data_IF_184521543417
#
_entry.id   IF_184521543417
#
_cell.length_a   1.000
_cell.length_b   1.000
_cell.length_c   1.000
_cell.angle_alpha   90.00
_cell.angle_beta   90.00
_cell.angle_gamma   90.00
#
_symmetry.space_group_name_H-M   'P 1'
#
loop_
_entity.id
_entity.type
_entity.pdbx_description
1 polymer ?
#
# COMPACT_ATOMS: atom_id res chain seq x y z
N UNK A 1 60.06 -28.34 36.68
CA UNK A 1 60.51 -27.01 37.98
C UNK A 1 60.12 -25.92 37.44
N UNK A 2 59.33 -25.16 38.00
CA UNK A 2 58.86 -25.03 39.06
C UNK A 2 57.14 -24.76 38.68
N UNK A 3 56.39 -25.44 39.80
CA UNK A 3 55.17 -24.82 40.05
C UNK A 3 54.88 -23.84 40.99
N UNK A 4 54.20 -23.09 40.83
CA UNK A 4 53.40 -22.39 41.40
C UNK A 4 51.88 -21.95 41.71
N UNK A 5 51.28 -22.11 42.59
CA UNK A 5 49.42 -21.61 42.33
C UNK A 5 48.97 -22.06 44.06
N UNK A 6 47.92 -21.08 44.28
CA UNK A 6 47.41 -20.27 44.19
C UNK A 6 47.15 -19.29 45.30
N UNK A 7 46.60 -18.11 45.19
CA UNK A 7 45.34 -17.10 46.65
C UNK A 7 44.97 -16.10 45.76
N UNK A 8 43.49 -15.69 45.73
CA UNK A 8 42.87 -15.11 46.38
C UNK A 8 43.05 -13.85 45.93
N UNK A 9 41.88 -12.70 45.64
CA UNK A 9 41.05 -11.87 45.80
C UNK A 9 40.70 -10.96 44.51
N UNK A 10 39.79 -10.32 44.42
CA UNK A 10 38.42 -10.24 44.56
C UNK A 10 37.46 -9.96 44.09
N UNK A 11 36.01 -10.11 43.94
CA UNK A 11 34.90 -10.04 43.52
C UNK A 11 34.15 -8.63 42.78
N UNK A 12 34.22 -8.48 41.80
CA UNK A 12 33.53 -7.25 41.80
C UNK A 12 32.26 -7.77 40.26
N UNK A 13 30.84 -8.27 41.04
CA UNK A 13 29.54 -8.58 39.85
C UNK A 13 29.28 -7.46 39.05
N UNK A 14 29.29 -7.12 38.14
CA UNK A 14 28.03 -6.02 37.56
C UNK A 14 27.32 -6.57 36.40
N UNK A 15 26.03 -6.94 36.87
CA UNK A 15 24.82 -7.19 36.51
C UNK A 15 24.29 -6.21 35.13
N UNK A 16 24.82 -6.13 33.99
CA UNK A 16 24.09 -5.19 33.08
C UNK A 16 22.90 -5.56 32.32
N UNK A 17 21.55 -5.13 32.87
CA UNK A 17 20.58 -5.57 32.53
C UNK A 17 20.08 -4.95 31.71
N UNK A 18 19.61 -6.28 30.50
CA UNK A 18 18.77 -5.79 28.91
C UNK A 18 17.39 -5.49 29.59
N UNK A 19 17.27 -4.36 29.75
CA UNK A 19 15.90 -3.21 29.34
C UNK A 19 15.94 -2.90 28.19
N UNK A 20 15.54 -2.85 27.28
CA UNK A 20 14.86 -2.36 26.14
C UNK A 20 13.13 -3.27 25.89
N UNK A 21 12.48 -2.19 26.41
CA UNK A 21 10.91 -2.61 26.43
C UNK A 21 10.67 -1.39 26.96
N UNK A 22 9.53 -0.54 26.45
CA UNK A 22 9.17 0.39 26.67
C UNK A 22 9.24 2.25 25.60
N UNK A 23 9.33 1.91 24.71
CA UNK A 23 9.41 3.47 23.81
C UNK A 23 7.52 3.80 23.56
N UNK A 24 7.71 4.26 24.19
CA UNK A 24 6.14 5.66 24.13
C UNK A 24 6.44 6.19 23.24
N UNK A 25 5.76 6.59 21.86
CA UNK A 25 5.91 7.22 20.95
C UNK A 25 6.26 8.87 21.46
N UNK A 26 6.65 9.76 22.03
CA UNK A 26 7.03 10.26 22.40
C UNK A 26 8.93 10.50 22.19
N UNK A 27 9.42 9.93 21.00
CA UNK A 27 10.77 10.21 20.71
C UNK A 27 11.33 11.43 19.74
N UNK A 28 11.50 12.65 20.46
CA UNK A 28 11.73 14.39 19.91
C UNK A 28 12.22 14.55 18.54
N UNK A 29 12.54 13.19 17.43
CA UNK A 29 13.41 13.49 16.59
C UNK A 29 12.57 13.32 14.94
N UNK A 30 11.62 13.76 14.73
CA UNK A 30 10.54 13.95 14.07
C UNK A 30 10.78 15.71 13.71
N UNK A 31 11.93 16.56 13.50
CA UNK A 31 12.25 17.35 13.05
C UNK A 31 11.24 17.91 11.40
N UNK A 32 10.45 18.78 12.32
CA UNK A 32 9.24 18.90 11.32
C UNK A 32 10.10 20.23 10.12
N UNK A 33 10.21 19.53 8.73
CA UNK A 33 10.83 21.01 8.16
C UNK A 33 10.05 22.20 8.11
N UNK A 34 10.12 23.13 8.49
CA UNK A 34 9.12 24.47 8.66
C UNK A 34 9.42 24.94 7.22
N UNK A 35 10.75 24.52 6.02
CA UNK A 35 10.78 25.02 4.70
C UNK A 35 10.00 24.91 3.99
N UNK A 36 8.86 23.83 4.05
CA UNK A 36 7.84 23.61 3.23
C UNK A 36 7.11 24.96 3.08
N UNK A 37 6.80 24.99 1.63
CA UNK A 37 6.34 26.42 0.89
C UNK A 37 4.59 25.33 0.62
N UNK A 38 3.61 25.69 1.19
CA UNK A 38 2.36 25.00 1.05
C UNK A 38 1.33 25.76 -0.13
N UNK A 39 2.38 26.81 -0.66
CA UNK A 39 1.57 27.28 -1.55
C UNK A 39 0.97 26.74 -3.36
N UNK A 40 0.70 27.39 -3.89
CA UNK A 40 0.85 26.82 -5.28
C UNK A 40 1.92 27.15 -5.54
N UNK A 41 2.55 25.59 -6.02
CA UNK A 41 3.61 25.40 -7.17
C UNK A 41 3.34 25.62 -8.85
N UNK A 42 2.02 25.30 -9.09
CA UNK A 42 1.27 25.01 -10.27
C UNK A 42 1.18 26.76 -10.85
N UNK A 43 1.31 26.90 -12.05
CA UNK A 43 0.48 27.72 -13.02
C UNK A 43 -1.58 27.53 -12.85
N UNK A 44 -1.66 26.50 -12.67
CA UNK A 44 -2.69 26.14 -12.71
C UNK A 44 -3.60 26.61 -11.30
N UNK A 45 -5.03 27.03 -11.07
CA UNK A 45 -5.13 27.35 -9.92
C UNK A 45 -6.41 25.89 -9.56
N UNK A 46 -6.27 25.28 -8.28
CA UNK A 46 -7.10 24.63 -7.94
C UNK A 46 -8.48 25.03 -8.22
N UNK A 47 -9.23 23.41 -8.62
CA UNK A 47 -10.60 23.68 -9.09
C UNK A 47 -11.45 22.83 -8.28
N UNK A 48 -11.24 22.92 -6.67
CA UNK A 48 -11.80 22.70 -5.99
C UNK A 48 -11.74 23.35 -4.87
N UNK A 49 -13.05 23.46 -3.79
CA UNK A 49 -12.99 24.94 -2.95
C UNK A 49 -14.15 24.02 -1.58
N UNK A 50 -13.34 25.08 -0.72
CA UNK A 50 -13.94 24.72 0.71
C UNK A 50 -15.46 24.67 1.08
N UNK A 51 -15.35 23.38 1.86
CA UNK A 51 -16.72 23.31 2.10
C UNK A 51 -17.31 24.30 3.23
N UNK A 52 -19.13 24.42 3.82
CA UNK A 52 -18.93 25.28 4.62
C UNK A 52 -18.44 24.75 5.90
N UNK A 53 -17.71 25.50 6.94
CA UNK A 53 -17.54 25.02 7.94
C UNK A 53 -16.43 24.75 7.75
N UNK A 54 -15.12 24.76 7.24
CA UNK A 54 -14.24 24.43 6.23
C UNK A 54 -13.43 26.11 5.73
N UNK A 55 -13.82 27.06 5.82
CA UNK A 55 -13.63 28.43 5.36
C UNK A 55 -11.94 28.72 5.40
N UNK A 56 -11.41 28.35 6.34
CA UNK A 56 -9.93 28.35 6.73
C UNK A 56 -8.99 27.52 6.20
N UNK A 57 -9.38 26.33 5.36
CA UNK A 57 -8.89 25.60 4.48
C UNK A 57 -8.41 26.35 3.08
N UNK A 58 -6.38 26.25 3.65
CA UNK A 58 -6.23 26.70 2.39
C UNK A 58 -5.92 25.44 1.18
N UNK A 59 -6.15 25.50 -0.22
CA UNK A 59 -5.92 24.70 -1.07
C UNK A 59 -5.13 25.37 -2.08
N UNK A 60 -3.95 24.59 -2.40
CA UNK A 60 -3.18 25.03 -3.54
C UNK A 60 -2.70 23.57 -4.30
N UNK A 61 -2.33 24.00 -5.26
CA UNK A 61 -1.93 22.95 -6.61
C UNK A 61 -0.67 22.58 -6.53
N UNK A 62 -0.01 21.76 -6.07
CA UNK A 62 1.09 21.33 -6.34
C UNK A 62 2.03 20.79 -7.64
N UNK A 63 0.97 20.39 -8.39
CA UNK A 63 1.83 19.80 -9.78
C UNK A 63 0.56 19.63 -11.13
N UNK A 64 0.62 20.01 -12.05
CA UNK A 64 -0.75 19.64 -13.77
C UNK A 64 0.13 19.35 -14.34
N UNK A 65 -0.57 19.12 -15.55
CA UNK A 65 0.13 18.75 -16.72
C UNK A 65 0.54 19.67 -17.73
N UNK A 66 0.29 21.38 -17.55
CA UNK A 66 1.00 22.15 -18.01
C UNK A 66 2.08 22.46 -17.72
N UNK A 67 2.44 21.84 -16.32
CA UNK A 67 3.75 22.02 -15.78
C UNK A 67 4.78 21.75 -15.93
N UNK A 68 6.10 22.74 -16.75
CA UNK A 68 7.21 22.71 -17.17
C UNK A 68 8.50 22.62 -15.32
N UNK A 69 8.81 21.24 -15.72
CA UNK A 69 9.73 21.10 -14.68
C UNK A 69 11.21 21.09 -14.90
N UNK A 70 11.97 22.00 -13.99
CA UNK A 70 13.48 22.81 -14.33
C UNK A 70 14.00 21.50 -15.30
N UNK A 71 14.59 20.47 -14.43
CA UNK A 71 15.46 19.64 -14.75
C UNK A 71 14.72 18.67 -15.27
N UNK A 72 13.56 18.59 -15.53
CA UNK A 72 13.13 17.50 -16.77
C UNK A 72 12.15 18.27 -17.62
N UNK A 73 12.53 19.21 -18.71
CA UNK A 73 11.38 20.05 -19.52
C UNK A 73 11.05 19.37 -19.87
N UNK A 74 11.15 18.08 -20.64
CA UNK A 74 9.94 16.62 -21.51
C UNK A 74 9.12 15.99 -20.84
N UNK A 75 9.15 16.22 -19.03
CA UNK A 75 8.58 15.32 -18.49
C UNK A 75 7.03 15.93 -18.27
N UNK A 76 5.89 15.16 -18.85
CA UNK A 76 4.38 16.09 -18.97
C UNK A 76 3.47 15.17 -17.51
N UNK A 77 3.25 15.76 -16.51
CA UNK A 77 2.49 15.12 -15.47
C UNK A 77 1.30 14.27 -15.83
N UNK A 78 1.22 12.92 -15.83
CA UNK A 78 -0.27 12.20 -16.31
C UNK A 78 -1.44 12.90 -16.24
N UNK A 79 -2.55 12.46 -16.77
CA UNK A 79 -3.96 12.38 -16.24
C UNK A 79 -4.55 11.37 -15.73
N UNK A 80 -5.41 11.81 -14.68
CA UNK A 80 -6.41 10.82 -13.54
C UNK A 80 -5.33 10.45 -12.71
N UNK A 81 -4.47 11.33 -12.00
CA UNK A 81 -3.55 10.59 -10.86
C UNK A 81 -4.70 10.25 -10.04
N UNK A 82 -4.23 9.10 -9.29
CA UNK A 82 -4.63 8.11 -8.47
C UNK A 82 -4.27 7.68 -7.06
N UNK A 83 -4.03 6.51 -6.78
CA UNK A 83 -3.16 6.05 -6.15
C UNK A 83 -1.68 6.56 -5.53
N UNK A 84 -0.78 7.00 -4.55
CA UNK A 84 -0.23 7.79 -4.65
C UNK A 84 0.43 7.22 -3.30
N UNK A 85 2.03 7.86 -2.99
CA UNK A 85 2.79 7.74 -2.26
C UNK A 85 3.82 8.93 -2.27
N UNK A 86 4.47 9.12 -1.12
CA UNK A 86 5.53 10.08 -0.46
C UNK A 86 6.57 9.70 0.34
N UNK A 87 7.58 10.09 -0.57
CA UNK A 87 9.14 9.47 0.66
C UNK A 87 9.80 10.47 0.54
N UNK A 88 10.89 10.67 1.90
CA UNK A 88 12.32 11.18 1.58
C UNK A 88 13.54 10.91 0.12
N UNK A 89 13.26 11.95 -0.29
CA UNK A 89 14.26 11.39 -1.48
C UNK A 89 15.79 11.04 -0.53
N UNK A 90 15.89 9.14 -0.95
CA UNK A 90 17.62 9.13 -0.16
C UNK A 90 18.53 9.79 -0.79
N UNK A 91 18.51 10.62 -1.91
CA UNK A 91 19.84 10.77 -2.23
C UNK A 91 19.56 12.57 -2.35
N UNK A 92 18.92 13.00 -1.79
CA UNK A 92 18.47 14.54 -1.62
C UNK A 92 18.13 15.31 -0.27
N UNK A 93 17.89 16.53 -0.06
CA UNK A 93 16.60 16.58 1.18
C UNK A 93 15.66 17.05 0.94
N UNK A 94 14.82 16.29 -0.34
CA UNK A 94 13.95 16.88 -0.58
C UNK A 94 13.14 15.09 -0.85
N UNK A 95 11.98 15.45 -1.37
CA UNK A 95 11.37 14.32 -1.43
C UNK A 95 10.97 13.78 -2.99
N UNK A 96 10.34 12.55 -2.94
CA UNK A 96 9.48 11.60 -3.92
C UNK A 96 8.33 11.68 -3.78
N UNK A 97 7.16 12.44 -4.91
CA UNK A 97 5.88 11.65 -4.95
C UNK A 97 5.83 10.81 -6.23
N UNK A 98 5.24 9.57 -5.56
CA UNK A 98 4.88 8.70 -6.65
C UNK A 98 3.41 8.56 -6.84
N UNK A 99 2.90 8.66 -8.28
CA UNK A 99 1.68 8.50 -8.32
C UNK A 99 1.10 7.48 -9.88
N UNK A 100 0.25 6.53 -9.30
CA UNK A 100 -0.57 6.09 -10.61
C UNK A 100 -1.62 6.74 -11.72
N UNK A 101 -1.16 6.75 -12.83
CA UNK A 101 -1.80 7.76 -13.48
C UNK A 101 -3.19 6.39 -14.40
N UNK A 102 -3.97 6.45 -13.57
CA UNK A 102 -5.22 5.17 -13.91
C UNK A 102 -5.38 4.54 -15.33
N UNK A 103 -5.78 5.39 -16.13
CA UNK A 103 -5.99 5.41 -17.60
C UNK A 103 -4.81 5.47 -18.36
N UNK A 104 -4.02 5.82 -18.01
CA UNK A 104 -2.69 5.79 -18.40
C UNK A 104 -1.97 4.66 -18.33
N UNK A 105 -2.71 3.69 -17.13
CA UNK A 105 -1.78 2.70 -17.20
C UNK A 105 -0.37 2.46 -16.74
N UNK A 106 0.07 3.59 -15.83
CA UNK A 106 1.26 4.19 -15.72
C UNK A 106 1.58 4.96 -14.35
N UNK A 107 2.67 4.85 -13.91
CA UNK A 107 3.53 5.14 -12.54
C UNK A 107 4.22 6.38 -13.40
N UNK A 108 4.40 7.49 -12.80
CA UNK A 108 5.32 8.69 -12.67
C UNK A 108 5.81 8.59 -10.92
N UNK A 109 6.95 9.18 -11.35
CA UNK A 109 7.50 9.73 -9.79
C UNK A 109 8.32 11.26 -10.02
N UNK A 110 7.83 12.32 -9.04
CA UNK A 110 8.04 13.58 -9.42
C UNK A 110 8.93 14.15 -8.27
N UNK A 111 10.21 14.24 -8.28
CA UNK A 111 11.33 14.85 -6.83
C UNK A 111 10.75 16.30 -6.59
N UNK A 112 10.52 16.48 -5.54
CA UNK A 112 9.80 17.62 -5.08
C UNK A 112 11.56 18.18 -3.99
N UNK A 113 11.96 19.32 -4.16
CA UNK A 113 13.02 20.12 -3.64
C UNK A 113 12.68 19.88 -1.78
N UNK A 114 13.97 20.73 -1.04
CA UNK A 114 13.67 20.70 0.20
C UNK A 114 12.11 21.54 0.71
N UNK A 115 11.75 22.61 -0.45
CA UNK A 115 10.72 23.41 -0.16
C UNK A 115 9.45 22.92 -0.65
N UNK A 116 9.42 21.45 -1.46
CA UNK A 116 8.57 21.24 -1.51
C UNK A 116 7.87 21.45 -2.84
N UNK A 117 8.61 22.01 -3.55
CA UNK A 117 8.38 22.60 -5.00
C UNK A 117 8.93 21.13 -6.13
N UNK A 118 8.33 21.14 -7.03
CA UNK A 118 8.46 20.28 -8.21
C UNK A 118 9.56 20.53 -9.06
N UNK A 119 10.75 19.57 -9.35
CA UNK A 119 11.61 19.75 -9.96
C UNK A 119 12.26 19.38 -11.05
N UNK A 120 11.61 17.76 -10.70
CA UNK A 120 12.47 16.83 -11.97
C UNK A 120 10.75 15.77 -11.93
N UNK A 121 10.75 15.11 -12.90
CA UNK A 121 9.89 14.35 -12.85
C UNK A 121 10.31 13.20 -13.96
N UNK A 122 9.98 11.97 -13.62
CA UNK A 122 9.92 10.76 -14.56
C UNK A 122 9.13 9.65 -14.85
N UNK A 123 8.58 8.91 -15.75
CA UNK A 123 8.22 7.61 -15.82
C UNK A 123 8.79 6.05 -15.42
N UNK A 124 8.57 5.57 -13.96
CA UNK A 124 8.75 4.33 -13.75
C UNK A 124 8.06 3.17 -13.72
N UNK A 125 6.92 3.39 -14.67
CA UNK A 125 6.39 2.32 -15.28
C UNK A 125 5.21 2.99 -16.67
N UNK A 126 5.35 2.27 -17.73
CA UNK A 126 4.56 3.11 -18.77
C UNK A 126 3.78 2.16 -19.15
N UNK A 127 2.55 2.37 -20.21
CA UNK A 127 1.43 1.81 -20.28
C UNK A 127 1.45 -0.09 -21.11
N UNK A 128 2.54 -0.76 -21.28
CA UNK A 128 3.27 -1.79 -21.86
C UNK A 128 3.47 -2.31 -20.36
N UNK A 129 4.11 -1.42 -19.76
CA UNK A 129 4.59 -2.18 -17.91
C UNK A 129 3.64 -2.30 -17.11
N UNK A 130 2.45 -1.15 -17.19
CA UNK A 130 1.52 -1.50 -16.41
C UNK A 130 0.43 -2.58 -16.57
N UNK A 131 0.08 -3.07 -17.69
CA UNK A 131 -0.99 -4.00 -18.09
C UNK A 131 -2.14 -3.83 -18.27
N UNK A 132 -2.36 -3.18 -16.97
CA UNK A 132 -4.11 -2.98 -16.85
C UNK A 132 -4.00 -1.53 -16.54
N UNK A 133 -5.53 -1.06 -16.21
CA UNK A 133 -5.33 0.36 -15.19
C UNK A 133 -4.89 0.10 -13.87
N UNK A 134 -4.42 0.98 -13.58
CA UNK A 134 -3.68 1.08 -12.37
C UNK A 134 -4.50 2.12 -11.27
N UNK A 135 -5.07 1.89 -10.68
CA UNK A 135 -6.41 2.39 -9.46
C UNK A 135 -5.30 3.02 -7.85
N UNK A 136 -5.65 3.00 -7.44
CA UNK A 136 -5.05 2.92 -5.89
C UNK A 136 -3.95 2.26 -5.64
N UNK A 137 -3.06 2.52 -4.68
CA UNK A 137 -1.62 2.37 -4.58
C UNK A 137 -1.06 2.64 -2.89
N UNK A 138 -0.18 1.96 -2.53
CA UNK A 138 0.04 1.92 -1.76
C UNK A 138 2.23 1.86 -1.20
N UNK A 139 2.92 3.12 -0.59
CA UNK A 139 3.99 2.69 -0.81
C UNK A 139 4.35 1.88 0.62
N UNK A 140 4.86 0.81 0.34
CA UNK A 140 5.21 -0.37 1.65
C UNK A 140 6.79 0.24 1.97
N UNK A 141 7.33 0.29 3.54
CA UNK A 141 8.57 0.85 3.68
C UNK A 141 9.07 0.20 5.27
N UNK A 142 10.31 -0.34 5.19
CA UNK A 142 10.85 -0.94 5.99
C UNK A 142 10.56 -0.15 7.48
N UNK A 143 10.48 1.19 7.45
CA UNK A 143 10.08 1.55 8.86
C UNK A 143 8.97 1.13 9.75
N UNK A 144 7.41 1.05 8.58
CA UNK A 144 6.40 0.64 8.89
C UNK A 144 6.24 -0.38 8.65
N UNK A 145 6.51 -1.35 7.66
CA UNK A 145 6.19 -2.39 7.32
C UNK A 145 6.75 -3.53 7.56
N UNK A 146 8.27 -3.27 8.27
CA UNK A 146 9.52 -4.10 7.60
C UNK A 146 10.13 -4.43 6.80
N UNK A 147 9.52 -4.16 5.27
CA UNK A 147 10.28 -4.43 4.15
C UNK A 147 10.32 -3.10 3.50
N UNK A 148 10.62 -3.19 1.98
CA UNK A 148 10.45 -2.21 0.97
C UNK A 148 11.75 -1.44 0.80
N UNK A 149 11.88 0.23 0.14
CA UNK A 149 10.74 0.75 0.00
C UNK A 149 9.91 -0.07 -1.29
N UNK A 150 8.69 -0.15 -1.50
CA UNK A 150 8.13 -0.82 -2.55
C UNK A 150 6.62 -0.21 -2.59
N UNK A 151 6.67 0.22 -4.10
CA UNK A 151 5.16 0.74 -4.51
C UNK A 151 4.16 -0.39 -4.66
N UNK A 152 3.53 -0.70 -4.15
CA UNK A 152 2.41 -1.51 -4.43
C UNK A 152 1.11 -0.78 -5.71
N UNK A 153 0.88 -1.48 -6.41
CA UNK A 153 0.01 -0.72 -7.34
C UNK A 153 -0.98 -1.91 -7.92
N UNK A 154 -2.26 -1.41 -7.32
CA UNK A 154 -3.41 -2.51 -7.93
C UNK A 154 -3.55 -2.41 -9.02
N UNK A 155 -3.84 -3.99 -10.18
CA UNK A 155 -4.28 -3.80 -11.84
C UNK A 155 -5.78 -3.71 -11.38
N UNK A 156 -6.78 -2.56 -12.22
CA UNK A 156 -7.95 -3.06 -11.99
C UNK A 156 -8.78 -2.78 -13.65
N UNK A 157 -8.54 -4.07 -14.20
CA UNK A 157 -9.10 -3.92 -15.54
C UNK A 157 -9.78 -5.56 -16.06
N UNK A 158 -10.43 -6.09 -14.36
CA UNK A 158 -11.00 -7.53 -14.80
C UNK A 158 -10.12 -8.62 -14.16
N UNK A 159 -11.05 -9.49 -13.87
CA UNK A 159 -10.31 -10.77 -13.05
C UNK A 159 -9.10 -11.37 -13.19
N UNK A 160 -8.57 -10.81 -14.80
CA UNK A 160 -6.74 -11.52 -14.56
C UNK A 160 -5.73 -10.34 -14.15
N UNK A 161 -6.19 -8.86 -13.81
CA UNK A 161 -5.50 -7.79 -13.10
C UNK A 161 -4.54 -8.49 -11.34
N UNK A 162 -3.81 -7.88 -11.71
CA UNK A 162 -2.34 -7.91 -10.69
C UNK A 162 -1.69 -6.77 -9.92
N UNK A 163 -1.78 -7.30 -8.41
CA UNK A 163 -0.61 -6.05 -8.00
C UNK A 163 0.58 -6.00 -8.46
N UNK A 164 1.24 -4.96 -8.87
CA UNK A 164 2.48 -4.71 -9.05
C UNK A 164 3.36 -4.20 -8.53
N UNK A 165 4.66 -4.34 -7.96
CA UNK A 165 5.52 -4.29 -7.03
C UNK A 165 6.73 -3.65 -7.68
N UNK A 166 6.34 -1.88 -7.49
CA UNK A 166 7.65 -1.30 -8.24
C UNK A 166 8.34 -0.70 -7.19
N UNK A 167 10.06 -0.83 -7.46
CA UNK A 167 10.92 -0.16 -6.96
C UNK A 167 10.89 1.42 -7.07
N UNK A 168 10.56 2.41 -6.15
CA UNK A 168 10.29 3.80 -6.38
C UNK A 168 11.64 4.53 -6.92
N UNK A 169 12.69 4.06 -6.79
CA UNK A 169 13.93 4.17 -7.63
C UNK A 169 14.23 3.71 -8.87
N UNK A 170 13.84 3.21 -9.04
CA UNK A 170 13.49 2.13 -10.49
C UNK A 170 14.28 2.88 -12.04
N UNK A 171 14.99 2.36 -12.36
CA UNK A 171 15.40 3.20 -13.69
C UNK A 171 14.37 3.04 -14.70
N UNK A 172 13.76 4.56 -15.29
CA UNK A 172 12.69 4.68 -16.21
C UNK A 172 13.39 4.32 -17.23
N UNK A 173 14.26 3.59 -17.66
CA UNK A 173 14.57 2.58 -18.63
C UNK A 173 13.85 1.52 -19.09
N UNK A 174 14.01 0.94 -17.75
CA UNK A 174 12.80 -0.50 -17.56
C UNK A 174 11.35 -0.14 -17.17
N UNK A 175 10.74 1.26 -17.43
CA UNK A 175 9.49 1.65 -17.56
C UNK A 175 8.45 0.37 -18.37
N UNK A 176 8.67 -0.12 -19.27
CA UNK A 176 8.22 -0.93 -19.83
C UNK A 176 8.09 -2.44 -19.59
N UNK A 177 8.74 -2.58 -18.57
CA UNK A 177 9.12 -4.38 -17.84
C UNK A 177 7.78 -4.79 -17.62
N UNK A 178 6.99 -6.31 -17.85
CA UNK A 178 6.22 -6.43 -17.47
C UNK A 178 6.14 -7.30 -16.86
N UNK A 179 7.12 -8.09 -16.04
CA UNK A 179 7.21 -9.22 -14.96
C UNK A 179 7.43 -8.78 -13.45
N UNK A 180 7.02 -7.35 -13.11
CA UNK A 180 6.83 -6.64 -12.04
C UNK A 180 5.41 -7.13 -11.33
N UNK A 181 4.83 -7.73 -11.66
CA UNK A 181 3.47 -8.48 -11.19
C UNK A 181 3.49 -9.52 -9.83
N UNK A 182 2.82 -9.40 -8.93
CA UNK A 182 2.78 -10.73 -7.94
C UNK A 182 1.77 -11.47 -7.77
N UNK A 183 1.87 -12.80 -8.58
CA UNK A 183 1.01 -13.53 -8.39
C UNK A 183 -0.13 -13.96 -7.65
N UNK A 184 1.34 -13.90 -6.56
CA UNK A 184 1.05 -14.97 -4.84
C UNK A 184 -0.03 -13.75 -4.23
N UNK A 185 -0.22 -12.19 -4.39
CA UNK A 185 -1.24 -11.54 -3.91
C UNK A 185 -2.49 -11.89 -4.81
N UNK A 186 -2.43 -12.81 -5.71
CA UNK A 186 -4.06 -13.49 -6.53
C UNK A 186 -4.43 -12.50 -7.98
N UNK A 187 -5.39 -12.87 -8.47
CA UNK A 187 -6.02 -12.28 -9.75
C UNK A 187 -7.36 -11.68 -9.52
N UNK A 188 -7.59 -10.63 -9.45
CA UNK A 188 -8.99 -9.75 -9.75
C UNK A 188 -8.77 -8.45 -9.95
N UNK A 189 -9.96 -7.69 -10.38
CA UNK A 189 -9.99 -5.94 -10.68
C UNK A 189 -9.67 -5.54 -9.46
N UNK A 190 -8.83 -4.95 -8.83
CA UNK A 190 -8.07 -4.90 -7.72
C UNK A 190 -7.95 -3.15 -7.42
N UNK A 191 -8.52 -2.60 -6.63
CA UNK A 191 -8.69 -1.44 -5.82
C UNK A 191 -6.98 -0.82 -5.65
N UNK A 192 -6.68 -1.24 -4.34
CA UNK A 192 -5.56 -1.48 -3.79
C UNK A 192 -5.22 -2.52 -2.97
N UNK A 193 -3.56 -2.38 -2.35
CA UNK A 193 -3.35 -2.99 -1.77
C UNK A 193 -2.20 -2.95 -0.36
N UNK A 194 -2.95 -3.03 0.04
CA UNK A 194 -2.65 -2.38 2.05
C UNK A 194 -1.70 -3.30 2.74
N UNK A 195 -0.41 -3.56 2.55
CA UNK A 195 0.60 -4.29 3.58
C UNK A 195 -0.08 -3.61 5.04
N UNK A 196 0.04 -4.01 5.62
CA UNK A 196 -0.33 -4.06 7.63
C UNK A 196 1.02 -3.94 8.36
N UNK A 197 1.32 -2.72 8.89
CA UNK A 197 2.14 -2.72 9.86
C UNK A 197 3.27 -3.82 10.27
N UNK A 198 4.08 -3.63 10.35
CA UNK A 198 4.73 -5.31 11.12
C UNK A 198 4.39 -5.39 12.64
N UNK A 199 4.18 -4.83 13.60
CA UNK A 199 4.07 -4.67 14.56
C UNK A 199 2.83 -5.38 14.85
N UNK A 200 1.66 -5.18 13.70
CA UNK A 200 0.16 -6.10 13.25
C UNK A 200 0.35 -7.45 13.50
N UNK A 201 1.57 -8.26 12.62
CA UNK A 201 1.24 -9.56 13.07
C UNK A 201 3.16 -10.05 13.25
N UNK A 202 4.05 -10.07 14.02
CA UNK A 202 5.27 -9.84 14.60
C UNK A 202 5.69 -11.15 13.86
N UNK A 203 6.87 -11.32 12.43
CA UNK A 203 7.36 -11.97 11.35
C UNK A 203 6.35 -12.42 10.73
N UNK A 204 5.73 -11.32 10.61
CA UNK A 204 4.58 -11.85 9.26
C UNK A 204 4.62 -10.84 8.17
N UNK A 205 3.88 -11.10 6.84
CA UNK A 205 3.70 -9.88 6.15
C UNK A 205 2.40 -10.10 6.06
N UNK A 206 1.11 -9.31 5.68
CA UNK A 206 -0.22 -9.47 5.82
C UNK A 206 -0.70 -8.09 5.02
N UNK A 207 -0.92 -8.41 3.81
CA UNK A 207 -1.74 -7.36 2.86
C UNK A 207 -3.30 -7.55 2.55
N UNK A 208 -3.73 -6.86 2.78
CA UNK A 208 -4.88 -6.55 2.63
C UNK A 208 -5.87 -5.40 1.56
N UNK A 209 -6.87 -6.45 0.17
CA UNK A 209 -6.71 -5.88 -1.25
C UNK A 209 -8.28 -5.89 -0.98
N UNK A 210 -8.54 -5.01 -1.44
CA UNK A 210 -10.35 -4.43 -2.24
C UNK A 210 -10.10 -5.43 -3.64
N UNK A 211 -11.33 -6.00 -4.02
CA UNK A 211 -11.58 -6.71 -5.03
C UNK A 211 -12.85 -5.32 -5.72
N UNK A 212 -12.37 -4.57 -6.41
CA UNK A 212 -13.49 -3.44 -7.57
C UNK A 212 -14.04 -4.17 -8.13
N UNK A 213 -15.03 -5.45 -7.78
CA UNK A 213 -16.05 -5.96 -8.82
C UNK A 213 -17.65 -5.61 -8.51
N UNK A 214 -18.25 -5.44 -9.28
CA UNK A 214 -20.04 -5.30 -9.64
C UNK A 214 -20.26 -6.45 -9.20
N UNK A 215 -21.40 -6.11 -9.02
CA UNK A 215 -23.05 -7.63 -8.82
C UNK A 215 -23.31 -7.42 -10.54
N UNK A 216 -22.39 -8.77 -10.94
CA UNK A 216 -23.28 -8.40 -11.95
C UNK A 216 -23.11 -10.58 -12.64
N UNK A 217 -24.29 -10.19 -13.95
CA UNK A 217 -24.01 -12.15 -14.43
C UNK A 217 -23.03 -12.46 -14.96
N UNK A 218 -22.30 -11.64 -15.59
CA UNK A 218 -21.01 -11.59 -16.23
C UNK A 218 -19.65 -12.54 -15.86
N UNK A 219 -19.98 -11.90 -14.55
CA UNK A 219 -18.57 -12.76 -13.36
C UNK A 219 -19.31 -13.53 -12.50
N UNK A 220 -18.33 -14.58 -12.46
CA UNK A 220 -18.67 -15.51 -11.80
C UNK A 220 -18.54 -14.53 -9.77
N UNK A 221 -17.76 -14.09 -9.35
CA UNK A 221 -17.82 -13.76 -8.04
C UNK A 221 -18.21 -11.89 -8.44
N UNK A 222 -18.63 -11.16 -7.04
CA UNK A 222 -18.67 -10.17 -7.24
C UNK A 222 -17.37 -9.66 -6.10
N UNK A 223 -17.34 -8.47 -5.59
CA UNK A 223 -16.39 -7.74 -4.84
C UNK A 223 -15.68 -8.14 -3.47
N UNK A 224 -14.77 -8.49 -3.53
CA UNK A 224 -13.81 -9.30 -2.23
C UNK A 224 -13.11 -8.91 -1.42
N UNK A 225 -13.22 -8.75 0.09
CA UNK A 225 -11.86 -8.44 0.70
C UNK A 225 -10.62 -9.61 0.87
N UNK A 226 -10.10 -9.22 0.50
CA UNK A 226 -8.81 -10.58 0.16
C UNK A 226 -7.47 -10.21 1.15
N UNK A 227 -7.11 -11.26 1.90
CA UNK A 227 -5.79 -11.33 2.38
C UNK A 227 -4.66 -11.88 1.72
N UNK A 228 -3.73 -11.34 1.74
CA UNK A 228 -2.83 -12.39 1.37
C UNK A 228 -1.55 -12.12 3.00
N UNK A 229 -1.45 -13.34 2.89
CA UNK A 229 -0.13 -13.56 4.18
C UNK A 229 0.97 -14.42 3.87
N UNK A 230 1.81 -13.91 4.62
CA UNK A 230 3.31 -14.65 4.39
C UNK A 230 3.90 -14.35 6.07
N UNK A 231 4.82 -16.03 6.34
CA UNK A 231 5.10 -16.13 7.50
C UNK A 231 6.40 -15.89 7.89
N UNK A 232 6.93 -14.81 6.16
CA UNK A 232 8.35 -13.91 6.05
C UNK A 232 8.03 -12.84 6.28
N UNK A 233 8.80 -11.42 6.62
CA UNK A 233 8.38 -10.24 6.58
C UNK A 233 9.11 -10.21 5.14
N UNK A 234 7.95 -9.62 4.04
CA UNK A 234 8.24 -8.68 2.61
C UNK A 234 8.68 -9.70 1.53
N UNK A 235 8.33 -11.27 1.84
CA UNK A 235 8.06 -12.24 0.97
C UNK A 235 6.59 -11.87 0.20
N UNK A 236 6.70 -11.64 -0.47
CA UNK A 236 5.62 -11.46 -1.65
C UNK A 236 5.03 -12.41 -2.57
N UNK A 237 5.59 -13.75 -2.59
CA UNK A 237 5.36 -14.63 -3.42
C UNK A 237 5.05 -16.14 -3.28
N UNK A 238 5.83 -16.43 -1.59
CA UNK A 238 5.33 -17.71 -1.25
C UNK A 238 4.55 -17.72 0.25
N UNK A 239 3.73 -16.75 0.04
CA UNK A 239 2.51 -16.44 1.15
C UNK A 239 1.30 -16.83 0.33
N UNK A 240 0.24 -16.94 1.40
CA UNK A 240 -1.05 -17.86 0.81
C UNK A 240 -1.96 -16.55 0.92
N UNK A 241 -3.37 -16.90 0.12
CA UNK A 241 -4.45 -15.76 0.14
C UNK A 241 -5.82 -16.38 0.07
N UNK A 242 -6.39 -15.31 0.62
CA UNK A 242 -7.84 -15.49 1.27
C UNK A 242 -8.81 -14.81 0.74
N UNK A 243 -10.04 -15.42 1.05
CA UNK A 243 -11.03 -14.46 0.96
C UNK A 243 -12.17 -14.29 2.55
N UNK A 244 -12.69 -13.09 2.80
CA UNK A 244 -13.91 -12.73 4.04
C UNK A 244 -14.88 -13.61 3.66
N UNK A 245 -15.14 -14.31 4.92
CA UNK A 245 -16.62 -15.34 4.74
C UNK A 245 -16.97 -15.06 6.09
N UNK A 246 -18.14 -14.79 6.41
CA UNK A 246 -19.28 -15.19 7.54
C UNK A 246 -19.10 -16.70 8.02
N UNK A 247 -19.26 -16.67 9.41
CA UNK A 247 -19.20 -17.52 9.81
C UNK A 247 -20.44 -18.86 10.16
N UNK A 248 -21.74 -18.04 9.71
CA UNK A 248 -22.83 -18.54 9.07
C UNK A 248 -23.20 -19.04 7.86
N UNK A 249 -22.47 -18.45 7.03
CA UNK A 249 -22.03 -19.19 5.23
C UNK A 249 -23.05 -18.17 4.63
N UNK A 250 -23.25 -17.00 5.12
CA UNK A 250 -24.28 -16.15 4.62
C UNK A 250 -23.28 -15.44 3.82
N UNK A 251 -23.62 -15.30 2.21
CA UNK A 251 -22.69 -14.43 1.43
C UNK A 251 -23.30 -12.74 0.84
N UNK A 252 -24.80 -13.04 1.16
CA UNK A 252 -25.45 -11.78 0.58
C UNK A 252 -25.53 -10.76 1.77
N UNK A 253 -24.35 -9.79 0.87
CA UNK A 253 -24.16 -8.20 1.62
C UNK A 253 -25.63 -7.41 2.11
N UNK A 254 -26.47 -7.40 1.18
CA UNK A 254 -27.81 -6.47 1.79
C UNK A 254 -28.47 -7.37 3.06
N UNK A 255 -28.00 -8.72 3.71
CA UNK A 255 -28.19 -9.22 5.26
C UNK A 255 -27.56 -8.82 5.93
N UNK A 256 -26.44 -7.53 6.12
CA UNK A 256 -26.06 -6.90 6.89
C UNK A 256 -26.54 -5.22 7.05
N UNK A 257 -27.00 -5.11 8.12
CA UNK A 257 -28.18 -4.19 8.23
C UNK A 257 -26.80 -3.25 9.17
N UNK A 258 -27.15 -1.90 9.02
CA UNK A 258 -26.19 -0.72 10.18
C UNK A 258 -26.64 -0.94 11.58
N UNK A 259 -25.26 -0.76 12.26
CA UNK A 259 -25.26 -0.87 13.63
C UNK A 259 -25.23 -2.34 14.18
N UNK A 260 -25.18 -3.58 13.35
CA UNK A 260 -24.92 -5.17 13.92
C UNK A 260 -23.56 -5.55 13.34
N UNK A 261 -23.05 -6.09 14.44
CA UNK A 261 -21.94 -7.18 14.06
C UNK A 261 -21.89 -8.44 13.68
N UNK A 262 -21.35 -9.11 12.58
CA UNK A 262 -21.25 -10.00 11.74
C UNK A 262 -20.03 -11.22 12.25
N UNK A 263 -19.85 -12.12 12.71
CA UNK A 263 -18.52 -12.88 12.96
C UNK A 263 -18.12 -13.11 11.29
N UNK A 264 -16.53 -13.38 11.48
CA UNK A 264 -16.87 -13.25 10.13
C UNK A 264 -14.40 -13.97 10.49
N UNK A 265 -14.57 -14.74 9.35
CA UNK A 265 -13.22 -15.52 9.00
C UNK A 265 -12.97 -15.39 7.63
N UNK A 266 -11.44 -15.46 7.97
CA UNK A 266 -10.78 -15.86 6.53
C UNK A 266 -10.35 -17.08 5.90
N UNK A 267 -10.86 -17.43 4.59
CA UNK A 267 -11.19 -18.31 3.87
C UNK A 267 -10.02 -19.00 3.15
N UNK A 268 -8.77 -19.51 3.32
CA UNK A 268 -7.68 -20.27 1.83
C UNK A 268 -8.11 -20.39 0.88
N UNK A 269 -8.09 -19.55 0.00
CA UNK A 269 -8.06 -19.95 -1.39
C UNK A 269 -7.04 -20.72 -1.93
N UNK A 270 -6.58 -22.37 -2.28
CA UNK A 270 -5.89 -23.32 -1.84
C UNK A 270 -5.14 -22.86 -4.07
N UNK A 271 -3.92 -22.68 -3.88
CA UNK A 271 -2.94 -22.89 -4.68
C UNK A 271 -3.41 -21.26 -5.45
N UNK A 272 -3.39 -20.30 -5.02
CA UNK A 272 -4.04 -19.33 -5.59
C UNK A 272 -3.03 -18.76 -6.93
N UNK A 273 -1.73 -18.37 -6.33
CA UNK A 273 -0.82 -17.61 -7.09
C UNK A 273 -0.82 -18.66 -8.62
N UNK A 274 -1.35 -19.74 -8.98
CA UNK A 274 -1.31 -20.79 -10.08
C UNK A 274 -2.55 -20.92 -11.03
N UNK A 275 -3.21 -20.17 -10.08
CA UNK A 275 -4.76 -20.09 -10.65
C UNK A 275 -5.30 -18.62 -11.45
N UNK A 276 -6.03 -18.88 -13.00
CA UNK A 276 -6.25 -17.84 -13.27
C UNK A 276 -7.50 -16.88 -12.50
N UNK A 277 -7.65 -15.59 -13.19
CA UNK A 277 -8.79 -15.16 -12.00
C UNK A 277 -10.01 -15.48 -12.16
N UNK A 278 -10.70 -16.00 -13.11
CA UNK A 278 -11.82 -16.58 -13.46
C UNK A 278 -12.01 -18.17 -12.49
N UNK A 279 -10.69 -18.94 -12.14
CA UNK A 279 -10.77 -20.03 -11.57
C UNK A 279 -10.98 -19.30 -10.02
N UNK A 280 -10.11 -18.29 -9.56
CA UNK A 280 -10.71 -17.68 -8.07
C UNK A 280 -11.47 -17.39 -8.14
N UNK A 281 -12.37 -16.94 -8.92
CA UNK A 281 -13.66 -16.07 -9.17
C UNK A 281 -14.56 -17.56 -8.42
N UNK A 282 -14.68 -18.14 -8.94
CA UNK A 282 -15.24 -19.51 -8.97
C UNK A 282 -14.88 -20.33 -7.88
N UNK A 283 -13.74 -20.43 -7.33
CA UNK A 283 -12.97 -20.97 -6.21
C UNK A 283 -13.97 -20.01 -4.73
N UNK A 284 -13.72 -18.84 -4.72
CA UNK A 284 -13.94 -17.63 -3.85
C UNK A 284 -15.56 -18.27 -3.17
N UNK A 285 -16.35 -18.02 -4.20
CA UNK A 285 -17.92 -18.42 -4.15
C UNK A 285 -18.21 -19.27 -3.71
N UNK A 286 -17.88 -20.73 -4.25
CA UNK A 286 -17.89 -21.84 -3.33
C UNK A 286 -16.99 -22.42 -2.22
N UNK A 287 -16.36 -21.63 -1.45
CA UNK A 287 -15.72 -21.26 -0.28
C UNK A 287 -16.72 -20.46 0.78
N UNK A 288 -17.33 -19.65 0.17
CA UNK A 288 -18.87 -19.42 0.68
C UNK A 288 -18.25 -17.67 1.29
N UNK A 289 -17.05 -16.95 0.38
CA UNK A 289 -17.02 -15.64 0.68
C UNK A 289 -17.87 -14.71 0.26
N UNK A 290 -17.77 -13.29 1.63
CA UNK A 290 -18.97 -12.70 1.09
C UNK A 290 -18.87 -11.76 -0.24
N UNK A 291 -20.11 -11.82 -0.61
CA UNK A 291 -19.94 -10.95 -2.18
C UNK A 291 -20.70 -9.49 -1.75
N UNK A 292 -19.61 -8.71 -1.79
CA UNK A 292 -20.09 -6.90 -1.65
C UNK A 292 -19.99 -6.61 -2.94
N UNK A 293 -20.71 -5.65 -3.27
CA UNK A 293 -20.88 -5.06 -4.63
C UNK A 293 -19.89 -3.99 -4.44
N UNK A 294 -18.80 -4.09 -5.43
CA UNK A 294 -17.60 -3.39 -5.26
C UNK A 294 -16.86 -2.95 -3.91
N UNK A 295 -16.02 -3.96 -3.78
CA UNK A 295 -14.92 -3.43 -2.45
C UNK A 295 -14.00 -3.03 -2.72
N UNK A 296 -13.42 -1.33 -2.90
CA UNK A 296 -12.31 -0.43 -3.20
C UNK A 296 -11.75 -0.10 -2.09
N UNK A 297 -11.40 1.19 -2.05
CA UNK A 297 -10.11 1.29 -0.90
C UNK A 297 -10.22 0.90 0.42
N UNK A 298 -9.38 -0.11 1.01
CA UNK A 298 -8.87 -0.44 2.26
C UNK A 298 -8.03 0.09 3.14
N UNK A 299 -8.20 0.26 4.00
CA UNK A 299 -7.03 0.56 5.37
C UNK A 299 -7.66 0.25 6.51
N UNK A 300 -6.64 0.86 7.78
CA UNK A 300 -6.47 0.10 8.42
C UNK A 300 -6.14 1.31 9.72
N UNK A 301 -6.89 1.13 10.79
CA UNK A 301 -6.25 1.96 12.61
C UNK A 301 -5.08 2.06 12.82
N UNK A 302 -4.54 3.13 12.16
CA UNK A 302 -3.26 3.89 12.60
C UNK A 302 -3.12 3.60 14.08
N UNK A 303 -1.55 3.52 14.83
CA UNK A 303 -0.95 4.41 15.73
C UNK A 303 -1.37 2.58 17.23
N UNK A 304 -0.79 1.77 16.69
CA UNK A 304 -0.80 0.71 17.85
C UNK A 304 -0.89 -0.88 17.02
N UNK A 305 0.09 -1.90 17.28
CA UNK A 305 -0.15 -3.29 17.06
C UNK A 305 -1.81 -3.52 17.15
N UNK A 306 -2.52 -3.31 18.32
CA UNK A 306 -3.56 -3.62 18.09
C UNK A 306 -4.46 -3.52 17.18
N UNK A 307 -4.55 -2.25 17.23
CA UNK A 307 -4.90 -0.85 15.95
C UNK A 307 -4.87 -1.63 14.43
N UNK A 308 -3.66 -1.42 14.60
CA UNK A 308 -3.56 -2.22 13.20
C UNK A 308 -3.74 -3.19 12.77
N UNK A 309 -4.77 -4.14 13.18
CA UNK A 309 -5.37 -5.16 12.98
C UNK A 309 -7.40 -5.02 12.69
N UNK A 310 -7.49 -3.49 13.19
CA UNK A 310 -8.53 -3.13 12.52
C UNK A 310 -8.32 -2.53 11.21
N UNK A 311 -9.35 -2.95 10.41
CA UNK A 311 -9.39 -3.25 8.96
C UNK A 311 -10.67 -2.10 8.65
N UNK A 312 -10.31 -1.26 7.60
CA UNK A 312 -11.59 -0.98 7.41
C UNK A 312 -11.90 -0.68 5.96
N UNK A 313 -13.04 -0.76 4.82
CA UNK A 313 -12.85 -0.66 3.40
C UNK A 313 -14.34 -0.15 3.42
N UNK A 314 -14.10 0.41 1.85
CA UNK A 314 -15.85 0.52 1.07
C UNK A 314 -16.03 -0.69 0.54
N UNK A 315 -17.54 -0.57 0.35
CA UNK A 315 -18.61 -1.19 -0.55
C UNK A 315 -19.03 -0.44 -1.50
N UNK A 316 -19.04 0.46 -2.30
CA UNK A 316 -19.23 1.00 -3.02
C UNK A 316 -20.52 0.98 -4.07
N UNK A 317 -20.86 -0.14 -4.59
CA UNK A 317 -22.19 -0.49 -5.61
C UNK A 317 -23.61 -0.66 -5.15
#
# INVERSE_FOLDING_TARGET
MRQLNPKSLALATALSISLMACQKDDSPSNTVNQQIDFTSHSSVPPFVYPMSGFESMQISTLISSSDILPQSPSFVYGAQPDGGGLMKDPNGDGYIMITNHEILKSVSRVYLDKTFKPVKGDYIVDGVGGLTRLCSATLATPAIHGFGPIFLTAGESGEESMVHAIDPLGLSSERSRTDRVLPALGKASMENAVPLPKEAYPGKTVIMIGEDQSYGTSHASAGQLIMYMSNTIGDLSNGKLYALKRTDGNQVETTMTLNNSYPVSFVEIPNAKNLTGAVINTTVNNLGAIRFSRVEDVDYRKGSANNNREVYFTATG
#
